data_IF_306667949219
#
_entry.id   IF_306667949219
#
_cell.length_a   1.000
_cell.length_b   1.000
_cell.length_c   1.000
_cell.angle_alpha   90.00
_cell.angle_beta   90.00
_cell.angle_gamma   90.00
#
_symmetry.space_group_name_H-M   'P 1'
#
loop_
_entity.id
_entity.type
_entity.pdbx_description
1 polymer ?
#
# COMPACT_ATOMS: atom_id res chain seq x y z
N UNK A 1 15.45 25.01 -10.17
CA UNK A 1 16.78 23.95 -9.03
C UNK A 1 15.99 23.04 -8.21
N UNK A 2 16.55 21.80 -8.01
CA UNK A 2 15.65 20.98 -7.28
C UNK A 2 16.24 20.95 -5.82
N UNK A 3 15.24 20.76 -4.60
CA UNK A 3 16.06 21.85 -3.34
C UNK A 3 16.76 20.23 -2.78
N UNK A 4 17.04 19.82 -3.47
CA UNK A 4 17.86 18.49 -2.34
C UNK A 4 16.90 17.63 -1.93
N UNK A 5 17.34 16.68 -1.02
CA UNK A 5 16.14 16.00 -0.27
C UNK A 5 15.43 16.63 0.95
N UNK A 6 13.76 16.69 0.39
CA UNK A 6 12.65 17.27 1.10
C UNK A 6 12.82 16.53 2.22
N UNK A 7 12.73 17.51 3.70
CA UNK A 7 12.07 17.31 4.90
C UNK A 7 10.39 16.63 5.15
N UNK A 8 10.55 15.08 4.70
CA UNK A 8 8.95 14.79 4.64
C UNK A 8 9.39 13.02 5.28
N UNK A 9 8.13 12.63 5.77
CA UNK A 9 8.26 10.91 6.49
C UNK A 9 8.59 10.42 4.89
N UNK A 10 7.85 10.43 3.77
CA UNK A 10 8.27 10.24 2.51
C UNK A 10 9.22 10.63 1.69
N UNK A 11 10.46 11.02 1.95
CA UNK A 11 11.33 11.60 1.18
C UNK A 11 11.45 11.57 -0.21
N UNK A 12 11.31 9.78 0.00
CA UNK A 12 11.45 9.05 -1.26
C UNK A 12 9.79 9.42 -2.41
N UNK A 13 8.84 9.25 -1.97
CA UNK A 13 7.79 9.04 -3.05
C UNK A 13 8.08 11.16 -2.90
N UNK A 14 8.33 12.04 -2.26
CA UNK A 14 7.79 13.37 -2.65
C UNK A 14 9.06 13.85 -3.19
N UNK A 15 10.37 13.11 -3.30
CA UNK A 15 11.27 13.13 -4.45
C UNK A 15 10.80 13.10 -5.55
N UNK A 16 10.46 11.65 -5.90
CA UNK A 16 9.89 11.25 -7.09
C UNK A 16 8.55 11.91 -7.89
N UNK A 17 8.28 12.26 -6.80
CA UNK A 17 6.97 13.39 -7.65
C UNK A 17 7.23 14.24 -8.00
N UNK A 18 7.97 14.66 -7.47
CA UNK A 18 8.54 16.45 -7.76
C UNK A 18 9.27 16.61 -9.05
N UNK A 19 10.05 15.04 -9.17
CA UNK A 19 11.22 14.39 -10.33
C UNK A 19 9.91 14.74 -12.00
N UNK A 20 9.11 13.68 -11.60
CA UNK A 20 7.55 13.41 -12.61
C UNK A 20 6.65 15.21 -12.59
N UNK A 21 6.79 16.24 -11.68
CA UNK A 21 6.05 17.41 -11.66
C UNK A 21 7.16 18.42 -12.28
N UNK A 22 8.32 18.20 -12.94
CA UNK A 22 9.66 18.96 -13.69
C UNK A 22 9.46 17.71 -14.96
N UNK A 23 8.41 17.36 -15.18
CA UNK A 23 8.80 16.17 -16.43
C UNK A 23 10.28 15.22 -16.86
N UNK A 24 10.63 14.95 -15.55
CA UNK A 24 12.12 14.05 -15.61
C UNK A 24 11.46 12.86 -15.69
N UNK A 25 12.18 12.14 -16.40
CA UNK A 25 11.73 10.41 -16.56
C UNK A 25 12.09 9.83 -15.62
N UNK A 26 10.89 9.03 -14.66
CA UNK A 26 11.51 8.22 -13.83
C UNK A 26 11.30 6.39 -14.22
N UNK A 27 11.97 5.59 -14.33
CA UNK A 27 11.68 4.31 -14.82
C UNK A 27 11.85 3.45 -13.61
N UNK A 28 11.17 2.46 -13.61
CA UNK A 28 10.96 0.49 -13.24
C UNK A 28 11.87 -0.08 -13.88
N UNK A 29 12.98 -0.82 -13.28
CA UNK A 29 14.18 -1.49 -13.63
C UNK A 29 13.60 -2.63 -13.03
N UNK A 30 12.48 -3.77 -13.36
CA UNK A 30 12.46 -5.29 -13.08
C UNK A 30 13.78 -6.00 -12.56
N UNK A 31 14.69 -6.17 -12.75
CA UNK A 31 16.10 -6.58 -12.26
C UNK A 31 16.41 -5.39 -10.96
N UNK A 32 16.63 -4.42 -11.12
CA UNK A 32 16.97 -3.94 -9.72
C UNK A 32 16.39 -4.45 -8.69
N UNK A 33 16.99 -5.56 -7.86
CA UNK A 33 16.33 -6.17 -6.81
C UNK A 33 17.36 -5.59 -5.37
N UNK A 34 16.26 -5.17 -4.33
CA UNK A 34 16.54 -4.81 -2.88
C UNK A 34 16.53 -6.18 -2.06
N UNK A 35 17.23 -6.56 -1.18
CA UNK A 35 16.72 -7.52 0.10
C UNK A 35 16.44 -6.51 0.84
N UNK A 36 15.51 -6.81 1.99
CA UNK A 36 15.03 -5.38 2.99
C UNK A 36 15.00 -6.56 4.30
N UNK A 37 14.74 -5.98 5.19
CA UNK A 37 14.49 -6.63 6.40
C UNK A 37 12.95 -5.95 7.20
N UNK A 38 12.46 -7.26 7.17
CA UNK A 38 10.99 -7.14 7.44
C UNK A 38 10.54 -6.98 8.76
N UNK A 39 10.30 -6.21 9.33
CA UNK A 39 9.63 -6.51 11.16
C UNK A 39 9.19 -7.54 11.58
N UNK A 40 9.45 -8.20 12.57
CA UNK A 40 8.94 -9.34 12.90
C UNK A 40 7.77 -9.39 14.62
N UNK A 41 8.32 -8.19 14.67
CA UNK A 41 6.51 -7.41 15.11
C UNK A 41 5.12 -6.65 14.80
N UNK A 42 3.77 -6.45 15.12
CA UNK A 42 3.00 -5.88 14.91
C UNK A 42 3.30 -4.41 15.14
N UNK A 43 3.71 -4.23 16.27
CA UNK A 43 4.08 -3.01 16.97
C UNK A 43 4.96 -1.80 15.84
N UNK A 44 6.01 -2.76 14.98
CA UNK A 44 7.13 -2.49 14.35
C UNK A 44 6.46 -2.19 12.95
N UNK A 45 5.67 -3.57 12.50
CA UNK A 45 4.39 -3.48 11.43
C UNK A 45 4.01 -2.06 11.21
N UNK A 46 3.16 -1.91 12.51
CA UNK A 46 2.07 -0.55 12.69
C UNK A 46 2.74 0.50 12.15
N UNK A 47 4.01 0.71 12.65
CA UNK A 47 4.84 1.95 12.57
C UNK A 47 5.40 2.20 11.49
N UNK A 48 6.04 0.98 10.74
CA UNK A 48 5.92 0.98 9.20
C UNK A 48 5.09 1.11 8.51
N UNK A 49 4.01 1.14 8.53
CA UNK A 49 2.73 1.24 7.72
C UNK A 49 2.10 2.37 7.91
N UNK A 50 1.82 2.52 8.97
CA UNK A 50 1.55 4.31 9.45
C UNK A 50 2.49 5.39 8.90
N UNK A 51 3.50 5.02 8.87
CA UNK A 51 4.84 6.20 8.33
C UNK A 51 4.25 5.82 6.74
N UNK A 52 4.24 5.04 6.32
CA UNK A 52 3.82 4.93 4.70
C UNK A 52 2.65 5.39 4.23
N UNK A 53 1.51 5.39 5.23
CA UNK A 53 0.45 6.20 4.69
C UNK A 53 0.23 7.14 4.85
N UNK A 54 1.20 8.15 5.76
CA UNK A 54 1.53 9.44 6.59
C UNK A 54 2.15 10.01 5.33
N UNK A 55 3.48 9.23 4.33
CA UNK A 55 4.32 9.89 3.56
C UNK A 55 3.36 10.19 2.02
N UNK A 56 2.54 8.71 1.97
CA UNK A 56 1.67 9.70 1.08
C UNK A 56 0.61 10.49 1.23
N UNK A 57 0.31 10.50 2.29
CA UNK A 57 -0.84 11.76 2.09
C UNK A 57 0.20 13.23 2.04
N UNK A 58 1.07 13.23 2.85
CA UNK A 58 2.22 14.52 2.91
C UNK A 58 2.49 14.93 1.41
N UNK A 59 3.08 13.50 0.99
CA UNK A 59 3.02 13.84 -0.97
C UNK A 59 1.92 13.94 -1.97
N UNK A 60 0.81 13.49 -1.14
CA UNK A 60 -0.43 14.37 -2.03
C UNK A 60 -0.57 15.70 -1.75
N UNK A 61 -0.40 15.95 -0.06
CA UNK A 61 -0.67 17.72 0.31
C UNK A 61 0.80 18.44 -0.84
N UNK A 62 1.98 17.85 -1.23
CA UNK A 62 2.63 19.21 -2.03
C UNK A 62 2.72 18.51 -3.21
N UNK A 63 2.47 17.55 -3.82
CA UNK A 63 2.14 17.54 -5.16
C UNK A 63 0.87 16.81 -5.13
N UNK A 64 0.37 17.35 -5.86
CA UNK A 64 -1.30 17.18 -6.46
C UNK A 64 -1.71 16.57 -7.71
N UNK A 65 -2.55 15.06 -7.80
CA UNK A 65 -1.98 14.68 -9.06
C UNK A 65 -2.22 15.55 -10.36
N UNK A 66 -3.27 16.36 -10.15
CA UNK A 66 -3.54 17.47 -11.28
C UNK A 66 -1.98 18.31 -11.98
N UNK A 67 -1.26 18.32 -10.90
CA UNK A 67 -0.07 19.30 -11.43
C UNK A 67 0.94 18.31 -12.08
N UNK A 68 0.73 16.72 -12.35
CA UNK A 68 1.40 16.24 -13.73
C UNK A 68 1.64 16.30 -14.66
N UNK A 69 2.28 16.72 -15.38
CA UNK A 69 2.02 17.14 -17.02
C UNK A 69 1.81 15.83 -17.42
N UNK A 70 2.47 14.77 -17.05
CA UNK A 70 1.97 13.49 -17.71
C UNK A 70 0.44 12.69 -17.12
N UNK A 71 -0.41 12.32 -18.20
CA UNK A 71 -1.60 11.44 -17.63
C UNK A 71 -1.53 10.96 -17.05
N UNK A 72 -0.60 9.49 -17.39
CA UNK A 72 -0.26 8.63 -17.07
C UNK A 72 0.05 8.56 -15.25
N UNK A 73 0.62 9.14 -15.07
CA UNK A 73 0.79 9.92 -13.59
C UNK A 73 0.04 10.67 -12.87
N UNK A 74 -0.92 11.25 -13.66
CA UNK A 74 -2.21 11.83 -12.87
C UNK A 74 -2.86 11.01 -12.95
N UNK A 75 -3.54 9.84 -13.45
CA UNK A 75 -4.17 8.95 -12.98
C UNK A 75 -3.87 7.65 -11.85
N UNK A 76 -2.49 7.49 -12.06
CA UNK A 76 -1.61 6.93 -10.94
C UNK A 76 -1.76 7.75 -9.40
N UNK A 77 -1.42 8.64 -9.48
CA UNK A 77 -1.13 9.63 -8.29
C UNK A 77 -2.84 9.89 -8.10
N UNK A 78 -3.68 10.26 -8.83
CA UNK A 78 -5.36 10.30 -8.84
C UNK A 78 -5.83 8.78 -7.81
N UNK A 79 -5.38 7.81 -8.06
CA UNK A 79 -5.49 6.37 -7.57
C UNK A 79 -5.03 6.41 -5.88
N UNK A 80 -4.17 7.31 -5.88
CA UNK A 80 -3.77 7.26 -4.44
C UNK A 80 -4.64 7.81 -3.23
N UNK A 81 -5.43 8.99 -4.01
CA UNK A 81 -6.58 9.71 -3.39
C UNK A 81 -7.40 8.48 -2.95
N UNK A 82 -7.77 7.76 -3.57
CA UNK A 82 -9.13 6.86 -3.21
C UNK A 82 -8.18 5.74 -2.46
N UNK A 83 -7.19 5.62 -1.94
CA UNK A 83 -6.26 4.83 -1.14
C UNK A 83 -7.09 4.80 0.31
N UNK A 84 -7.09 5.88 1.03
CA UNK A 84 -7.89 6.13 2.33
C UNK A 84 -9.18 5.85 2.28
N UNK A 85 -10.03 6.33 1.19
CA UNK A 85 -11.47 5.49 1.46
C UNK A 85 -11.00 4.27 1.22
N UNK A 86 -10.68 3.30 0.37
CA UNK A 86 -11.01 2.16 0.79
C UNK A 86 -10.37 1.41 1.94
N UNK A 87 -8.90 1.74 2.20
CA UNK A 87 -9.12 1.70 3.91
C UNK A 87 -10.45 1.74 4.99
N UNK A 88 -10.88 2.78 4.87
CA UNK A 88 -11.86 3.46 5.75
C UNK A 88 -13.08 2.57 5.57
N UNK A 89 -13.06 2.34 4.43
CA UNK A 89 -14.51 1.16 3.91
C UNK A 89 -13.75 -0.22 4.09
N UNK A 90 -12.99 -0.39 3.99
CA UNK A 90 -12.40 -1.91 4.31
C UNK A 90 -12.32 -2.06 5.99
N UNK A 91 -11.89 -0.85 7.16
CA UNK A 91 -11.87 -1.52 8.20
C UNK A 91 -13.14 -1.09 9.02
N UNK A 92 -14.00 -0.17 8.62
CA UNK A 92 -15.05 0.01 9.09
C UNK A 92 -16.21 -0.60 8.65
N UNK A 93 -16.68 -0.95 7.76
CA UNK A 93 -17.75 -1.52 6.90
C UNK A 93 -17.37 -3.60 6.43
N UNK A 94 -16.43 -3.36 6.05
CA UNK A 94 -16.03 -5.03 5.55
C UNK A 94 -15.51 -5.34 7.15
N UNK A 95 -14.64 -5.27 7.64
CA UNK A 95 -14.49 -6.16 9.04
C UNK A 95 -15.87 -6.20 10.42
N UNK A 96 -16.39 -5.31 10.28
CA UNK A 96 -17.80 -5.10 11.31
C UNK A 96 -18.45 -6.09 10.34
N UNK A 97 -18.72 -6.07 9.20
CA UNK A 97 -20.20 -6.53 8.24
C UNK A 97 -19.52 -8.19 8.39
N UNK A 98 -18.22 -8.51 8.46
CA UNK A 98 -17.78 -10.07 8.32
C UNK A 98 -18.10 -10.66 9.87
N UNK A 99 -17.90 -9.40 10.85
CA UNK A 99 -18.33 -10.62 12.38
C UNK A 99 -20.04 -10.50 12.36
N UNK A 100 -20.66 -9.69 11.63
CA UNK A 100 -22.02 -9.73 11.60
C UNK A 100 -22.78 -11.01 11.24
N UNK A 101 -21.76 -11.15 9.97
CA UNK A 101 -22.39 -12.19 8.81
C UNK A 101 -21.72 -13.73 10.11
N UNK A 102 -20.68 -13.32 11.28
CA UNK A 102 -20.86 -15.18 11.59
C UNK A 102 -21.94 -15.20 12.69
N UNK A 103 -22.57 -14.27 12.89
CA UNK A 103 -23.88 -13.61 13.60
C UNK A 103 -24.81 -14.19 12.71
N UNK A 104 -25.05 -14.55 11.20
CA UNK A 104 -26.07 -14.45 10.31
C UNK A 104 -26.51 -13.42 10.35
N UNK A 105 -26.22 -12.57 10.47
CA UNK A 105 -26.88 -10.94 10.14
C UNK A 105 -26.18 -10.48 8.69
N UNK A 106 -26.34 -10.54 7.49
CA UNK A 106 -25.71 -10.36 6.43
C UNK A 106 -26.00 -8.94 5.86
N UNK A 107 -26.22 -7.90 6.74
CA UNK A 107 -26.73 -6.56 6.32
C UNK A 107 -25.67 -5.59 5.42
N UNK A 108 -24.52 -5.92 5.44
CA UNK A 108 -23.28 -5.12 5.12
C UNK A 108 -22.19 -5.99 3.99
N UNK A 109 -22.28 -7.17 4.69
CA UNK A 109 -21.16 -8.46 4.01
C UNK A 109 -21.78 -9.93 3.92
N UNK A 110 -21.97 -10.05 2.62
CA UNK A 110 -22.83 -11.41 2.53
C UNK A 110 -22.17 -12.46 1.96
N UNK A 111 -22.50 -13.96 1.48
CA UNK A 111 -21.78 -14.98 0.82
C UNK A 111 -21.48 -14.34 -0.41
N UNK A 112 -21.85 -13.49 -0.92
CA UNK A 112 -21.54 -12.99 -2.54
C UNK A 112 -20.18 -11.88 -2.21
N UNK A 113 -20.03 -11.70 -0.95
CA UNK A 113 -18.57 -11.33 -0.78
C UNK A 113 -17.32 -12.22 -0.59
N UNK A 114 -17.40 -13.79 -0.40
CA UNK A 114 -16.65 -14.92 -1.15
C UNK A 114 -16.19 -14.68 -2.45
N UNK A 115 -17.16 -14.31 -3.65
CA UNK A 115 -16.39 -13.86 -4.80
C UNK A 115 -15.36 -12.86 -4.95
N UNK A 116 -14.55 -12.03 -3.75
CA UNK A 116 -13.76 -11.11 -3.68
C UNK A 116 -12.45 -11.64 -3.54
N UNK A 117 -12.52 -13.28 -2.98
CA UNK A 117 -11.48 -14.28 -2.74
C UNK A 117 -10.80 -14.89 -3.60
N UNK A 118 -11.75 -15.70 -4.78
CA UNK A 118 -10.96 -15.96 -6.24
C UNK A 118 -10.43 -14.75 -6.88
N UNK A 119 -10.41 -13.63 -7.16
CA UNK A 119 -10.24 -11.88 -7.41
C UNK A 119 -8.68 -12.07 -7.03
N UNK A 120 -8.85 -11.85 -5.70
CA UNK A 120 -7.75 -11.91 -4.82
C UNK A 120 -6.20 -12.60 -5.40
N UNK A 121 -6.97 -13.84 -5.05
CA UNK A 121 -5.98 -15.40 -5.31
C UNK A 121 -5.46 -15.07 -6.59
N UNK A 122 -6.33 -14.35 -8.03
CA UNK A 122 -5.77 -14.52 -9.33
C UNK A 122 -5.01 -13.25 -9.60
N UNK A 123 -5.66 -12.18 -8.40
CA UNK A 123 -4.30 -10.90 -8.88
C UNK A 123 -2.86 -11.18 -8.23
N UNK A 124 -2.42 -12.01 -6.90
CA UNK A 124 -1.62 -12.11 -6.55
C UNK A 124 -0.80 -13.26 -7.09
N UNK A 125 -1.59 -14.39 -7.62
CA UNK A 125 -0.90 -15.37 -8.77
C UNK A 125 -0.17 -14.80 -9.93
N UNK A 126 -1.60 -13.60 -10.72
CA UNK A 126 0.14 -12.70 -12.01
C UNK A 126 0.45 -12.02 -11.19
N UNK A 127 1.26 -11.76 -10.15
CA UNK A 127 2.21 -10.96 -9.00
C UNK A 127 3.16 -12.13 -8.79
N UNK A 128 2.94 -13.02 -8.20
CA UNK A 128 4.35 -14.32 -7.97
C UNK A 128 4.85 -14.90 -9.64
N UNK A 129 3.65 -14.96 -10.62
CA UNK A 129 4.18 -15.07 -11.82
C UNK A 129 5.15 -14.54 -12.42
N UNK A 130 4.76 -12.83 -12.17
CA UNK A 130 5.66 -12.03 -12.47
C UNK A 130 7.26 -11.89 -12.15
N UNK A 131 6.86 -11.92 -10.60
CA UNK A 131 8.25 -11.84 -9.12
C UNK A 131 9.58 -13.65 -10.00
N UNK A 132 8.52 -14.19 -10.45
CA UNK A 132 9.36 -15.82 -10.64
C UNK A 132 10.03 -15.67 -11.61
N UNK A 133 8.97 -14.81 -12.77
CA UNK A 133 10.37 -14.63 -13.98
C UNK A 133 11.41 -13.77 -13.67
N UNK A 134 11.52 -12.60 -12.64
CA UNK A 134 12.59 -12.15 -12.21
C UNK A 134 13.62 -12.55 -11.71
N UNK A 135 13.29 -13.51 -10.89
CA UNK A 135 14.18 -13.82 -9.64
C UNK A 135 14.82 -15.25 -10.85
N UNK A 136 14.38 -15.70 -11.78
CA UNK A 136 14.97 -17.14 -12.81
C UNK A 136 16.07 -16.01 -13.49
N UNK A 137 15.59 -14.98 -13.83
CA UNK A 137 16.93 -14.30 -14.50
C UNK A 137 17.70 -13.61 -14.16
N UNK A 138 17.68 -13.51 -12.41
CA UNK A 138 18.73 -13.36 -11.92
C UNK A 138 19.27 -14.56 -10.96
N UNK A 139 18.75 -15.76 -11.42
CA UNK A 139 19.32 -17.08 -10.52
C UNK A 139 18.97 -17.47 -9.22
N UNK A 140 18.32 -16.02 -8.70
CA UNK A 140 17.57 -16.61 -7.19
C UNK A 140 15.87 -17.22 -6.84
N UNK A 141 16.15 -17.79 -6.25
CA UNK A 141 15.20 -19.21 -5.71
C UNK A 141 13.92 -18.45 -4.61
N UNK A 142 12.75 -18.36 -4.97
CA UNK A 142 11.27 -18.07 -4.48
C UNK A 142 11.45 -19.12 -3.35
N UNK A 143 11.27 -18.85 -2.00
CA UNK A 143 10.97 -19.80 -0.89
C UNK A 143 9.37 -20.12 -1.08
N UNK A 144 9.28 -21.50 -1.44
CA UNK A 144 7.78 -22.06 -1.41
C UNK A 144 6.98 -22.12 0.47
N UNK A 145 6.08 -21.12 0.40
CA UNK A 145 5.00 -21.34 2.24
C UNK A 145 3.67 -21.57 1.68
N UNK A 146 2.93 -22.15 1.59
CA UNK A 146 1.79 -22.09 1.19
C UNK A 146 1.02 -22.02 2.05
N UNK A 147 0.89 -22.10 3.44
CA UNK A 147 0.58 -21.88 4.97
C UNK A 147 0.79 -20.50 4.64
N UNK A 148 1.83 -19.83 4.82
CA UNK A 148 2.35 -18.15 4.76
C UNK A 148 1.24 -17.55 3.55
N UNK A 149 1.34 -17.79 2.96
CA UNK A 149 0.26 -17.42 1.58
C UNK A 149 -1.06 -17.55 1.96
N UNK A 150 -1.91 -18.62 2.01
CA UNK A 150 -2.91 -18.42 2.61
C UNK A 150 -3.33 -17.54 3.68
N UNK A 151 -2.22 -17.61 4.75
CA UNK A 151 -2.50 -16.34 5.83
C UNK A 151 -2.20 -15.25 5.44
N UNK A 152 -1.61 -14.77 4.54
CA UNK A 152 -1.42 -13.47 3.71
C UNK A 152 -2.62 -13.15 2.83
N UNK A 153 -3.13 -14.48 2.25
CA UNK A 153 -4.33 -13.73 1.35
C UNK A 153 -5.52 -13.53 2.07
N UNK A 154 -5.59 -13.99 3.35
CA UNK A 154 -7.13 -13.52 4.18
C UNK A 154 -6.68 -12.75 5.28
N UNK A 155 -5.75 -12.74 5.99
CA UNK A 155 -5.59 -12.26 7.06
C UNK A 155 -4.19 -10.39 6.90
N UNK A 156 -3.74 -10.60 5.78
CA UNK A 156 -2.93 -9.42 5.87
C UNK A 156 -3.62 -8.12 5.44
N UNK A 157 -4.80 -8.10 4.65
CA UNK A 157 -5.11 -6.54 4.44
C UNK A 157 -6.03 -6.16 5.92
N UNK A 158 -6.58 -7.25 6.71
CA UNK A 158 -7.19 -6.97 7.76
C UNK A 158 -6.07 -6.36 9.25
N UNK A 159 -5.23 -6.54 9.28
CA UNK A 159 -3.98 -6.18 9.92
C UNK A 159 -3.81 -5.12 8.84
N UNK A 160 -3.05 -4.53 7.56
CA UNK A 160 -2.76 -3.73 6.88
C UNK A 160 -3.88 -2.35 7.14
N UNK A 161 -5.09 -2.48 6.90
CA UNK A 161 -5.97 -1.96 6.69
C UNK A 161 -6.35 -0.58 7.91
N UNK A 162 -6.59 -1.35 9.17
CA UNK A 162 -6.64 -0.42 10.25
C UNK A 162 -4.76 0.28 11.01
N UNK A 163 -4.34 -0.12 10.74
CA UNK A 163 -3.09 0.20 10.69
C UNK A 163 -2.62 1.77 9.70
N UNK A 164 -2.69 1.35 8.14
CA UNK A 164 -2.86 2.62 7.51
C UNK A 164 -3.91 3.62 7.80
N UNK A 165 -4.78 3.59 8.90
CA UNK A 165 -6.10 4.50 9.13
C UNK A 165 -5.54 5.34 10.31
N UNK A 166 -4.73 4.36 11.12
CA UNK A 166 -3.81 5.08 12.54
C UNK A 166 -2.97 6.33 11.37
N UNK A 167 -2.07 5.87 10.64
CA UNK A 167 -1.57 6.89 9.99
C UNK A 167 -2.04 8.19 9.48
N UNK A 168 -2.83 8.10 8.71
CA UNK A 168 -3.97 9.06 8.17
C UNK A 168 -4.47 9.85 9.09
N UNK A 169 -4.93 9.06 10.04
CA UNK A 169 -5.14 10.09 11.20
C UNK A 169 -4.24 10.87 12.25
N UNK A 170 -3.01 10.49 11.77
CA UNK A 170 -2.04 10.86 12.77
C UNK A 170 -1.48 12.26 11.94
N UNK A 171 -1.79 12.06 10.46
CA UNK A 171 -1.27 13.24 9.66
C UNK A 171 -2.66 14.00 9.44
N UNK A 172 -3.72 13.61 9.91
CA UNK A 172 -4.94 14.87 9.78
C UNK A 172 -4.90 15.59 11.06
N UNK A 173 -4.54 14.69 12.14
CA UNK A 173 -4.24 15.58 13.60
C UNK A 173 -2.86 16.48 13.74
N UNK A 174 -2.11 16.24 12.65
CA UNK A 174 -0.64 17.20 13.06
C UNK A 174 0.02 16.67 13.83
N UNK A 175 0.10 15.53 14.23
CA UNK A 175 0.85 14.84 15.55
C UNK A 175 2.10 14.96 15.20
N UNK A 176 3.09 15.15 15.63
CA UNK A 176 4.30 15.81 15.90
C UNK A 176 5.27 14.23 15.60
N UNK A 177 6.06 14.51 14.36
CA UNK A 177 6.47 13.70 13.28
C UNK A 177 7.78 12.98 14.52
N UNK A 178 7.48 11.64 15.23
CA UNK A 178 8.43 10.76 16.04
C UNK A 178 8.93 9.69 15.02
N UNK A 179 9.86 10.11 14.56
CA UNK A 179 11.41 9.57 14.01
C UNK A 179 11.67 8.31 15.18
N UNK A 180 11.69 8.11 16.54
CA UNK A 180 11.92 7.02 17.84
C UNK A 180 10.49 6.61 18.04
#
# INVERSE_FOLDING_TARGET
MMEGWPDAIGEDIVLTWNFLKHDLKVYFEPLAVAFTDVPITLKHLSRQRSRWARGMLEALKIVKPWQHPIFYVRYLTGINLVMPYLDFVYTFCWMPGLILAMFGKFWVVGPFTLFVMPLALFQNFILYRYQRHVFKRLGLRVRRNILGFVVYVLMYQMIMSPMSIIGYSQEILNLRRKWK
#
